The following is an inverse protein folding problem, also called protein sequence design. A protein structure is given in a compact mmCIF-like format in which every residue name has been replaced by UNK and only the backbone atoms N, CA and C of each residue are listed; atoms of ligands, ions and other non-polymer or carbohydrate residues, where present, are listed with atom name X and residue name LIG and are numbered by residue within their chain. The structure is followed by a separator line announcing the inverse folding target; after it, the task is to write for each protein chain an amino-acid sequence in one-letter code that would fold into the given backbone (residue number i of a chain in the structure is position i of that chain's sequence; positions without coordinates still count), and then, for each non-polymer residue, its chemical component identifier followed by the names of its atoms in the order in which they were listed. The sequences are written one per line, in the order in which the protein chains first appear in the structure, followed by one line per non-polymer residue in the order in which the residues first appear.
data_IF_222241537762
#
_entry.id   IF_222241537762
#
_cell.length_a   1.000
_cell.length_b   1.000
_cell.length_c   1.000
_cell.angle_alpha   90.00
_cell.angle_beta   90.00
_cell.angle_gamma   90.00
#
_symmetry.space_group_name_H-M   'P 1'
#
loop_
_entity.id
_entity.type
_entity.pdbx_description
1 polymer ?
#
# COMPACT_ATOMS: atom_id res chain seq x y z
N UNK A 1 26.12 -28.33 -7.30
CA UNK A 1 25.39 -27.72 -6.31
C UNK A 1 24.55 -28.05 -5.68
N UNK A 2 23.26 -28.17 -4.53
CA UNK A 2 22.18 -28.38 -4.35
C UNK A 2 21.96 -27.09 -3.90
N UNK A 3 20.34 -26.74 -4.96
CA UNK A 3 19.71 -25.53 -4.69
C UNK A 3 19.04 -25.67 -3.12
N UNK A 4 19.63 -24.40 -2.79
CA UNK A 4 18.43 -24.19 -1.33
C UNK A 4 16.84 -23.85 -1.80
N UNK A 5 16.24 -24.90 -1.07
CA UNK A 5 14.66 -25.10 -0.67
C UNK A 5 14.25 -23.84 -0.47
N UNK A 6 13.46 -22.51 -1.40
CA UNK A 6 12.85 -21.55 -0.82
C UNK A 6 11.22 -21.69 -1.07
N UNK A 7 10.47 -21.77 0.17
CA UNK A 7 8.96 -21.90 0.51
C UNK A 7 8.58 -20.04 1.09
N UNK A 8 7.01 -20.22 0.18
CA UNK A 8 6.31 -19.48 0.93
C UNK A 8 5.23 -19.93 2.30
N UNK A 9 5.08 -18.89 3.08
CA UNK A 9 4.69 -19.13 4.56
C UNK A 9 3.73 -18.46 4.59
N UNK A 10 3.53 -17.50 3.81
CA UNK A 10 2.21 -16.51 5.02
C UNK A 10 2.32 -15.83 3.05
N UNK A 11 0.74 -15.08 2.95
CA UNK A 11 0.18 -14.09 2.26
C UNK A 11 -0.08 -12.92 2.60
N UNK A 12 -0.54 -11.91 2.19
CA UNK A 12 -1.30 -10.78 2.28
C UNK A 12 -2.02 -10.25 0.84
N UNK A 13 -3.14 -10.04 0.79
CA UNK A 13 -3.34 -9.34 -0.29
C UNK A 13 -4.53 -7.33 -0.23
N UNK A 14 -4.55 -6.86 -0.93
CA UNK A 14 -5.22 -5.99 -0.55
C UNK A 14 -5.57 -5.11 -2.06
N UNK A 15 -6.62 -5.87 -3.13
CA UNK A 15 -7.22 -5.87 -4.04
C UNK A 15 -8.51 -5.10 -4.51
N UNK A 16 -8.53 -5.09 -5.47
CA UNK A 16 -9.57 -4.05 -6.06
C UNK A 16 -11.00 -5.04 -5.92
N UNK A 17 -10.82 -6.17 -5.74
CA UNK A 17 -11.87 -6.91 -5.30
C UNK A 17 -11.68 -7.56 -3.87
N UNK A 18 -10.74 -7.61 -3.31
CA UNK A 18 -10.87 -8.43 -1.78
C UNK A 18 -10.09 -7.88 -1.41
N UNK A 19 -10.31 -6.85 0.21
CA UNK A 19 -9.51 -6.24 1.24
C UNK A 19 -8.89 -7.41 1.93
N UNK A 20 -8.78 -8.38 2.13
CA UNK A 20 -7.78 -9.12 2.35
C UNK A 20 -7.80 -10.47 1.47
N UNK A 21 -6.86 -11.86 2.16
CA UNK A 21 -6.89 -12.67 1.20
C UNK A 21 -7.39 -13.40 0.94
N UNK A 22 -8.59 -13.84 1.89
CA UNK A 22 -9.60 -14.54 1.81
C UNK A 22 -10.68 -13.92 0.58
N UNK A 23 -11.25 -13.23 0.65
CA UNK A 23 -11.89 -11.80 0.06
C UNK A 23 -11.57 -11.71 -1.52
N UNK A 24 -10.36 -11.78 -1.29
CA UNK A 24 -9.00 -11.55 -2.97
C UNK A 24 -9.48 -13.11 -4.06
N UNK A 25 -9.17 -14.39 -2.86
CA UNK A 25 -9.08 -15.14 -3.78
C UNK A 25 -10.91 -15.99 -3.81
N UNK A 26 -11.72 -15.51 -3.07
CA UNK A 26 -13.22 -16.08 -3.47
C UNK A 26 -13.65 -15.12 -4.77
N UNK A 27 -13.14 -13.48 -4.88
CA UNK A 27 -13.07 -12.96 -6.18
C UNK A 27 -12.99 -13.49 -7.36
N UNK A 28 -11.37 -14.14 -7.46
CA UNK A 28 -11.42 -14.55 -8.41
C UNK A 28 -11.71 -16.09 -8.82
N UNK A 29 -12.13 -16.58 -7.73
CA UNK A 29 -12.96 -17.98 -7.80
C UNK A 29 -13.86 -17.56 -9.08
N UNK A 30 -15.10 -16.05 -8.75
CA UNK A 30 -15.95 -15.49 -8.99
C UNK A 30 -16.28 -15.35 -10.23
N UNK A 31 -14.98 -14.64 -10.41
CA UNK A 31 -14.00 -13.88 -12.09
C UNK A 31 -14.70 -12.31 -11.40
N UNK A 32 -14.89 -11.84 -10.57
CA UNK A 32 -15.24 -10.67 -9.71
C UNK A 32 -14.22 -9.94 -10.54
N UNK A 33 -14.73 -8.55 -11.43
CA UNK A 33 -13.97 -7.43 -11.88
C UNK A 33 -14.07 -6.46 -11.00
N UNK A 34 -12.57 -6.13 -10.82
CA UNK A 34 -12.21 -4.45 -10.11
C UNK A 34 -12.14 -3.53 -10.55
N UNK A 35 -12.68 -3.54 -12.15
CA UNK A 35 -12.77 -2.23 -12.89
C UNK A 35 -14.10 -1.49 -12.48
N UNK A 36 -13.76 -0.21 -11.78
CA UNK A 36 -15.06 0.21 -11.76
C UNK A 36 -14.97 2.12 -12.02
N UNK A 37 -15.71 3.15 -12.15
CA UNK A 37 -15.46 4.42 -12.71
C UNK A 37 -14.51 5.15 -11.67
N UNK A 38 -14.05 5.97 -12.39
CA UNK A 38 -12.72 6.34 -11.47
C UNK A 38 -13.08 7.22 -10.33
N UNK A 39 -12.96 7.46 -9.04
CA UNK A 39 -13.40 7.93 -8.02
C UNK A 39 -13.07 8.78 -7.53
N UNK A 40 -11.75 8.76 -7.62
CA UNK A 40 -10.62 9.75 -6.48
C UNK A 40 -10.55 11.44 -7.46
N UNK A 41 -10.64 11.25 -8.35
CA UNK A 41 -10.50 12.65 -9.38
C UNK A 41 -11.77 13.00 -10.79
N UNK A 42 -11.96 13.77 -11.49
CA UNK A 42 -12.60 14.21 -12.16
C UNK A 42 -12.27 13.63 -13.49
N UNK A 43 -12.78 12.64 -14.26
CA UNK A 43 -12.70 12.11 -15.34
C UNK A 43 -13.03 12.80 -16.71
N UNK A 44 -13.83 13.87 -16.65
CA UNK A 44 -14.51 14.37 -17.91
C UNK A 44 -13.39 14.63 -19.05
N UNK A 45 -12.38 15.05 -18.69
CA UNK A 45 -11.21 15.38 -19.82
C UNK A 45 -10.57 14.19 -20.06
N UNK A 46 -10.62 13.27 -19.44
CA UNK A 46 -9.93 12.08 -20.02
C UNK A 46 -10.40 11.18 -20.67
N UNK A 47 -9.53 10.66 -21.59
CA UNK A 47 -10.00 9.51 -22.86
C UNK A 47 -10.79 8.27 -21.90
N UNK A 48 -9.76 7.40 -20.85
CA UNK A 48 -9.93 6.77 -19.67
C UNK A 48 -10.64 6.93 -18.59
N UNK A 49 -12.16 6.40 -18.15
CA UNK A 49 -12.63 7.07 -17.45
C UNK A 49 -12.99 5.75 -16.02
N UNK A 50 -12.32 4.48 -16.59
CA UNK A 50 -12.28 3.19 -15.04
C UNK A 50 -11.01 3.10 -14.67
N UNK A 51 -10.71 2.59 -13.36
CA UNK A 51 -9.55 2.34 -12.87
C UNK A 51 -9.96 0.97 -12.01
N UNK A 52 -8.76 0.31 -11.36
CA UNK A 52 -8.96 -0.80 -10.32
C UNK A 52 -8.80 -0.25 -9.25
N UNK A 53 -9.76 0.94 -8.49
CA UNK A 53 -9.63 1.42 -6.77
C UNK A 53 -9.76 0.06 -6.21
N UNK A 54 -9.17 0.45 -4.86
CA UNK A 54 -9.68 -0.02 -3.69
C UNK A 54 -10.95 0.15 -3.38
N UNK A 55 -11.75 -0.72 -2.85
CA UNK A 55 -13.46 -0.19 -2.48
C UNK A 55 -13.74 -1.06 -0.98
N UNK A 56 -14.18 0.67 -0.27
CA UNK A 56 -14.54 -0.17 0.96
C UNK A 56 -13.42 -0.50 1.92
N UNK A 57 -12.53 0.03 1.88
CA UNK A 57 -11.15 0.27 2.35
C UNK A 57 -11.24 1.14 3.31
N UNK A 58 -11.08 0.71 4.77
CA UNK A 58 -11.03 2.10 5.61
C UNK A 58 -9.40 1.74 6.82
N UNK A 59 -8.17 2.56 6.38
CA UNK A 59 -7.23 2.00 6.83
C UNK A 59 -6.87 2.53 8.30
N UNK A 60 -8.14 3.51 9.23
CA UNK A 60 -8.03 3.62 10.34
C UNK A 60 -8.10 2.27 11.31
N UNK A 61 -8.54 0.68 10.21
CA UNK A 61 -8.39 -0.17 11.29
C UNK A 61 -7.79 -0.96 10.93
N UNK A 62 -6.29 -0.87 10.53
CA UNK A 62 -5.55 -1.22 10.44
C UNK A 62 -3.81 -0.10 11.03
N UNK A 63 -4.14 1.19 11.03
CA UNK A 63 -3.20 2.41 11.17
C UNK A 63 -3.77 3.20 11.75
N UNK A 64 -3.39 3.31 13.00
CA UNK A 64 -3.50 5.13 13.76
C UNK A 64 -3.25 6.23 12.97
N UNK A 65 -4.29 6.91 13.29
CA UNK A 65 -3.84 8.23 13.06
C UNK A 65 -2.70 9.07 12.54
N UNK A 66 -2.14 9.08 13.64
CA UNK A 66 -0.55 9.66 13.79
C UNK A 66 0.22 8.69 12.36
N UNK A 67 0.25 7.54 12.03
CA UNK A 67 1.05 6.71 11.17
C UNK A 67 0.10 6.95 9.77
N UNK A 68 -0.89 7.14 9.63
CA UNK A 68 -1.62 7.55 8.36
C UNK A 68 -1.11 8.74 7.99
N UNK A 69 -1.00 9.85 8.34
CA UNK A 69 -0.54 11.44 8.48
C UNK A 69 0.80 11.40 7.96
N UNK A 70 1.63 10.18 7.97
CA UNK A 70 3.26 10.49 7.82
C UNK A 70 3.56 9.09 6.57
N UNK A 71 2.58 8.64 6.11
CA UNK A 71 2.49 7.53 4.94
C UNK A 71 1.55 8.30 3.55
N UNK A 72 1.58 7.78 2.46
CA UNK A 72 1.23 7.58 1.47
C UNK A 72 0.64 6.69 1.64
N UNK A 73 -0.58 6.50 0.65
CA UNK A 73 -1.32 5.53 0.38
C UNK A 73 -0.94 4.20 0.43
N UNK A 74 0.02 4.31 -1.02
CA UNK A 74 0.64 2.83 -1.08
C UNK A 74 1.64 2.10 -0.10
N UNK A 75 2.03 3.28 0.77
CA UNK A 75 2.84 3.41 1.86
C UNK A 75 2.10 2.44 3.05
N UNK A 76 0.60 2.86 3.48
CA UNK A 76 -0.55 2.08 4.16
C UNK A 76 -1.23 0.94 3.64
N UNK A 77 -1.07 0.73 2.30
CA UNK A 77 -1.33 -0.64 1.18
C UNK A 77 -0.54 -1.78 1.59
N UNK A 78 0.83 -1.62 1.93
CA UNK A 78 2.02 -1.84 1.79
C UNK A 78 2.16 -2.56 3.55
N UNK A 79 1.57 -2.19 4.00
CA UNK A 79 2.09 -1.86 5.55
C UNK A 79 0.61 -3.17 5.89
N UNK A 80 0.01 -3.16 5.26
CA UNK A 80 -1.87 -3.13 5.72
C UNK A 80 -1.43 -5.11 5.46
N UNK A 81 -1.08 -5.11 3.99
CA UNK A 81 -0.54 -6.62 3.48
C UNK A 81 0.26 -7.28 4.02
N UNK A 82 1.49 -6.43 4.49
CA UNK A 82 2.13 -7.07 4.72
C UNK A 82 1.95 -7.43 6.15
N UNK A 83 1.47 -7.03 7.29
CA UNK A 83 0.88 -7.46 8.11
C UNK A 83 0.11 -8.97 8.24
N UNK A 84 -0.88 -8.84 7.47
CA UNK A 84 -1.61 -9.77 7.13
C UNK A 84 -0.91 -11.26 6.48
N UNK A 85 0.29 -10.48 5.55
CA UNK A 85 1.23 -11.97 5.43
C UNK A 85 2.08 -12.32 6.83
N UNK A 86 2.12 -11.26 7.21
CA UNK A 86 2.95 -11.69 8.86
C UNK A 86 2.04 -12.99 9.65
N UNK A 87 1.04 -12.07 9.76
CA UNK A 87 -0.20 -13.37 10.68
C UNK A 87 -0.53 -14.27 9.96
N UNK A 88 -0.68 -14.59 8.34
CA UNK A 88 -0.63 -16.01 8.02
C UNK A 88 0.28 -16.51 8.03
N UNK A 89 1.57 -16.58 8.04
CA UNK A 89 3.01 -17.21 7.90
C UNK A 89 2.94 -17.82 9.88
N UNK A 90 2.30 -17.17 10.57
CA UNK A 90 2.01 -17.68 11.86
C UNK A 90 4.19 -17.09 12.43
N UNK A 91 4.80 -16.16 12.09
CA UNK A 91 5.55 -15.96 12.36
C UNK A 91 6.04 -14.99 13.58
N UNK A 92 6.52 -15.25 14.57
CA UNK A 92 6.96 -14.79 15.69
C UNK A 92 8.11 -14.03 15.80
N UNK A 93 8.09 -12.91 15.54
CA UNK A 93 8.69 -11.51 15.27
C UNK A 93 9.71 -11.59 16.44
N UNK A 94 9.24 -11.83 17.78
CA UNK A 94 10.31 -12.00 18.75
C UNK A 94 11.02 -12.77 18.87
N UNK A 95 11.22 -14.30 18.16
CA UNK A 95 12.00 -15.59 18.14
C UNK A 95 12.75 -15.50 17.12
N UNK A 96 12.46 -14.70 16.04
CA UNK A 96 13.29 -14.60 14.44
C UNK A 96 14.72 -13.76 14.92
N UNK A 97 15.60 -14.42 14.00
CA UNK A 97 16.84 -13.45 14.21
C UNK A 97 16.72 -12.19 13.06
N UNK A 98 16.25 -11.29 13.47
CA UNK A 98 15.87 -9.97 12.89
C UNK A 98 16.84 -9.41 12.06
N UNK A 99 18.36 -9.83 11.96
CA UNK A 99 19.51 -9.58 11.09
C UNK A 99 19.56 -10.24 9.67
N UNK A 100 18.74 -11.24 9.95
CA UNK A 100 18.60 -12.52 8.63
C UNK A 100 17.08 -11.83 8.09
N UNK A 101 16.22 -11.01 8.42
CA UNK A 101 14.76 -10.58 7.85
C UNK A 101 15.11 -9.28 6.69
N UNK A 102 14.61 -9.38 5.79
CA UNK A 102 15.13 -8.49 4.67
C UNK A 102 13.23 -7.85 4.65
N UNK A 103 12.70 -6.92 4.30
CA UNK A 103 11.65 -6.68 3.22
C UNK A 103 11.69 -5.67 2.38
N UNK A 104 11.23 -5.98 0.97
CA UNK A 104 11.30 -5.52 -0.25
C UNK A 104 9.88 -4.99 -0.45
N UNK A 105 9.78 -3.76 -0.87
CA UNK A 105 8.64 -2.90 -1.32
C UNK A 105 8.90 -2.03 -2.44
N UNK A 106 8.07 -2.29 -3.35
CA UNK A 106 8.05 -1.84 -4.35
C UNK A 106 7.04 -1.14 -5.00
N UNK A 107 7.36 0.53 -5.39
CA UNK A 107 6.27 0.97 -6.32
C UNK A 107 6.46 1.44 -7.57
N UNK A 108 5.35 1.86 -8.29
CA UNK A 108 6.00 1.91 -9.57
C UNK A 108 5.89 3.59 -9.97
N UNK A 109 5.00 4.34 -9.13
CA UNK A 109 5.37 5.86 -9.29
C UNK A 109 5.02 6.13 -7.58
N UNK A 110 5.66 5.96 -5.86
CA UNK A 110 5.11 6.42 -4.63
C UNK A 110 4.89 7.52 -4.44
N UNK A 111 4.38 8.13 -3.97
CA UNK A 111 3.92 9.37 -3.26
C UNK A 111 3.65 10.36 -4.22
N UNK A 112 2.83 10.22 -5.47
CA UNK A 112 2.90 11.10 -6.74
C UNK A 112 1.68 12.08 -6.12
N UNK A 113 0.27 11.26 -5.32
CA UNK A 113 -0.36 12.19 -4.99
C UNK A 113 -0.27 13.34 -3.70
N UNK A 114 0.43 12.53 -2.99
CA UNK A 114 1.35 14.33 -1.75
C UNK A 114 2.16 14.75 -2.84
N UNK A 115 3.00 14.75 -3.65
CA UNK A 115 3.95 15.35 -4.28
C UNK A 115 2.70 16.02 -5.01
N UNK A 116 2.39 15.61 -5.88
CA UNK A 116 0.05 16.76 -6.35
C UNK A 116 0.27 17.71 -5.28
N UNK A 117 -0.20 17.54 -4.44
CA UNK A 117 -1.09 18.10 -3.52
C UNK A 117 -0.07 19.27 -3.05
N UNK A 118 0.92 19.18 -2.95
CA UNK A 118 1.88 19.72 -2.14
C UNK A 118 2.79 20.59 -3.28
N UNK A 119 2.46 20.50 -4.54
CA UNK A 119 2.93 21.80 -5.66
C UNK A 119 1.34 22.41 -5.83
N UNK A 120 0.49 21.87 -5.67
CA UNK A 120 -0.44 22.64 -5.92
C UNK A 120 -0.82 23.84 -4.92
N UNK A 121 -0.86 23.41 -3.40
CA UNK A 121 -0.64 24.05 -2.25
C UNK A 121 0.42 25.31 -2.34
N UNK A 122 1.72 24.72 -2.75
CA UNK A 122 2.59 25.47 -3.47
C UNK A 122 2.39 27.06 -3.98
N UNK A 123 1.68 26.49 -5.15
CA UNK A 123 1.34 27.39 -6.64
C UNK A 123 0.26 28.23 -5.83
N UNK A 124 -0.47 27.96 -4.96
CA UNK A 124 -1.77 28.63 -4.89
C UNK A 124 -1.43 29.22 -3.29
N UNK A 125 -0.46 29.37 -2.98
CA UNK A 125 -0.29 29.24 -1.56
C UNK A 125 0.71 30.34 -0.87
N UNK A 126 1.58 30.71 0.27
CA UNK A 126 2.06 31.88 0.22
C UNK A 126 3.96 31.21 -0.26
N UNK A 127 4.11 29.83 -1.20
CA UNK A 127 5.36 29.45 -1.46
C UNK A 127 5.92 28.76 -0.29
N UNK A 128 5.35 28.73 1.01
CA UNK A 128 5.94 28.01 2.11
C UNK A 128 5.43 26.25 1.62
N UNK A 129 7.01 25.61 1.08
CA UNK A 129 6.77 24.69 1.34
C UNK A 129 7.08 23.89 2.62
N UNK A 130 6.71 22.53 3.32
CA UNK A 130 6.81 22.00 4.24
C UNK A 130 6.99 20.47 3.73
N UNK A 131 8.86 20.54 3.65
CA UNK A 131 9.94 19.36 3.07
C UNK A 131 9.50 18.36 3.57
N UNK A 132 8.88 18.21 4.59
CA UNK A 132 8.07 16.99 5.96
C UNK A 132 7.84 16.25 5.34
N UNK A 133 6.94 16.45 4.04
CA UNK A 133 6.68 15.46 3.59
C UNK A 133 6.65 15.03 2.24
N UNK A 134 7.26 15.67 1.83
CA UNK A 134 7.93 15.47 0.72
C UNK A 134 8.93 13.81 1.04
N UNK A 135 8.22 12.69 1.31
CA UNK A 135 8.63 11.79 1.98
C UNK A 135 10.10 10.97 1.40
N UNK A 136 10.89 10.89 1.83
CA UNK A 136 11.68 9.98 1.48
C UNK A 136 11.04 8.61 1.53
N UNK A 137 11.62 8.05 0.23
CA UNK A 137 11.37 6.45 0.17
C UNK A 137 12.11 5.69 0.62
N UNK A 138 13.44 6.00 1.26
CA UNK A 138 14.21 5.42 1.97
C UNK A 138 14.35 5.35 3.61
N UNK A 139 14.02 5.53 4.73
CA UNK A 139 13.77 5.51 5.72
C UNK A 139 13.30 3.96 6.19
N UNK A 140 14.42 3.14 5.69
CA UNK A 140 14.38 2.01 6.46
C UNK A 140 14.43 2.10 7.97
N UNK A 141 13.24 1.67 8.50
CA UNK A 141 12.45 1.52 10.01
C UNK A 141 12.70 -0.02 9.75
N UNK A 142 14.08 0.00 10.64
CA UNK A 142 14.27 -1.25 11.19
C UNK A 142 13.39 -1.43 12.09
N UNK A 143 12.95 -2.45 12.48
CA UNK A 143 12.36 -3.55 12.99
C UNK A 143 12.91 -4.19 14.31
#
# INVERSE_FOLDING_TARGET
MALKRVVVTGLGALTPIGNNLNDFWTGLIEGKSGAAPITYFDTEKFKTKFACELKDFDVSLHLDRKQQRKMDRFTQYGMVSTEEAIQDSGLDLEKIDKLRVGVIWGSGIGGIETFQNQMLDHASGDGTLSLIHISEPTRQHWI
#
